data_IF_078344500344
#
_entry.id   IF_078344500344
#
_cell.length_a   1.000
_cell.length_b   1.000
_cell.length_c   1.000
_cell.angle_alpha   90.00
_cell.angle_beta   90.00
_cell.angle_gamma   90.00
#
_symmetry.space_group_name_H-M   'P 1'
#
loop_
_entity.id
_entity.type
_entity.pdbx_description
1 polymer ?
#
# COMPACT_ATOMS: atom_id res chain seq x y z
N UNK A 1 6.58 -29.45 14.74
CA UNK A 1 6.59 -28.63 13.46
C UNK A 1 5.98 -27.26 14.21
N UNK A 2 6.59 -26.55 14.74
CA UNK A 2 6.31 -25.26 15.32
C UNK A 2 6.21 -24.17 14.27
N UNK A 3 4.88 -23.79 14.08
CA UNK A 3 5.05 -22.38 13.32
C UNK A 3 5.55 -21.17 13.76
N UNK A 4 6.82 -20.82 13.15
CA UNK A 4 7.74 -19.93 13.93
C UNK A 4 6.41 -18.18 12.90
N UNK A 5 6.59 -17.73 13.79
CA UNK A 5 5.77 -16.63 13.65
C UNK A 5 6.87 -15.52 13.48
N UNK A 6 6.88 -14.77 11.98
CA UNK A 6 7.91 -13.94 11.81
C UNK A 6 6.96 -12.32 11.93
N UNK A 7 7.37 -11.55 13.37
CA UNK A 7 7.00 -10.02 13.99
C UNK A 7 8.23 -9.47 13.22
N UNK A 8 7.48 -8.54 11.91
CA UNK A 8 8.29 -7.29 11.28
C UNK A 8 7.78 -6.45 11.67
N UNK A 9 8.65 -5.66 11.81
CA UNK A 9 8.17 -3.74 12.16
C UNK A 9 8.81 -3.25 10.78
N UNK A 10 7.61 -2.76 10.09
CA UNK A 10 7.60 -1.82 9.17
C UNK A 10 7.43 -0.63 9.48
N UNK A 11 8.69 0.18 9.32
CA UNK A 11 8.55 1.72 9.65
C UNK A 11 8.46 2.08 8.37
N UNK A 12 7.45 3.08 8.12
CA UNK A 12 7.27 4.02 7.05
C UNK A 12 7.31 5.33 7.31
N UNK A 13 8.83 5.92 6.20
CA UNK A 13 8.74 7.39 6.45
C UNK A 13 8.29 8.22 5.56
N UNK A 14 7.81 7.77 4.43
CA UNK A 14 7.38 8.06 3.11
C UNK A 14 6.00 7.75 2.29
N UNK A 15 4.94 8.78 2.34
CA UNK A 15 3.44 8.11 1.51
C UNK A 15 3.61 6.78 0.74
N UNK A 16 3.45 5.73 1.05
CA UNK A 16 3.26 4.65 -0.29
C UNK A 16 1.78 5.01 -0.76
N UNK A 17 2.35 4.77 -2.13
CA UNK A 17 1.26 4.76 -3.24
C UNK A 17 0.47 3.56 -3.01
N UNK A 18 -1.18 3.95 -3.42
CA UNK A 18 -1.67 2.02 -3.88
C UNK A 18 -1.02 1.45 -4.69
N UNK A 19 -1.14 -0.16 -4.47
CA UNK A 19 -0.01 -0.91 -5.52
C UNK A 19 1.47 -0.69 -4.84
N UNK A 20 1.85 -0.29 -4.41
CA UNK A 20 3.17 0.43 -4.15
C UNK A 20 3.58 -1.12 -3.18
N UNK A 21 5.03 -1.73 -3.65
CA UNK A 21 5.31 -3.11 -3.26
C UNK A 21 6.71 -2.87 -2.28
N UNK A 22 7.07 -3.29 -1.19
CA UNK A 22 8.40 -3.09 -0.30
C UNK A 22 8.76 -4.19 -0.72
N UNK A 23 10.25 -4.49 -0.65
CA UNK A 23 10.61 -5.77 -0.92
C UNK A 23 11.55 -5.69 0.70
N UNK A 24 12.20 -6.96 1.54
CA UNK A 24 12.71 -7.04 2.39
C UNK A 24 13.84 -7.95 2.48
N UNK A 25 15.01 -7.78 1.98
CA UNK A 25 15.86 -8.99 1.74
C UNK A 25 16.19 -9.56 3.35
N UNK A 26 16.33 -11.02 3.06
CA UNK A 26 16.91 -12.11 4.27
C UNK A 26 15.68 -12.10 5.39
N UNK A 27 14.45 -11.37 5.40
CA UNK A 27 13.16 -11.48 5.73
C UNK A 27 12.26 -12.68 5.38
N UNK A 28 12.65 -13.72 4.53
CA UNK A 28 11.56 -14.48 3.75
C UNK A 28 11.90 -15.96 4.61
N UNK A 29 11.47 -17.25 3.97
CA UNK A 29 11.72 -18.50 4.04
C UNK A 29 13.03 -18.69 4.31
N UNK A 30 13.72 -19.49 5.29
CA UNK A 30 14.85 -20.57 5.05
C UNK A 30 14.87 -21.11 3.98
N UNK A 31 16.10 -21.31 3.31
CA UNK A 31 16.29 -22.06 2.38
C UNK A 31 16.39 -23.83 2.80
N UNK A 32 15.56 -24.72 2.15
CA UNK A 32 15.79 -26.29 2.53
C UNK A 32 17.20 -26.84 2.66
N UNK A 33 18.00 -26.22 1.86
CA UNK A 33 19.30 -26.52 1.30
C UNK A 33 20.58 -26.09 2.39
N UNK A 34 20.20 -24.72 2.89
CA UNK A 34 21.00 -23.86 3.54
C UNK A 34 20.53 -23.22 4.80
N UNK A 35 20.42 -23.12 5.61
CA UNK A 35 19.80 -22.62 6.71
C UNK A 35 19.87 -20.94 6.85
N UNK A 36 21.36 -20.99 6.47
CA UNK A 36 21.68 -19.53 6.74
C UNK A 36 21.58 -18.64 5.44
N UNK A 37 20.75 -19.07 4.65
CA UNK A 37 20.41 -18.20 3.54
C UNK A 37 18.84 -18.03 3.46
N UNK A 38 18.25 -16.74 3.74
CA UNK A 38 16.77 -16.46 3.96
C UNK A 38 16.66 -16.12 2.00
N UNK A 39 14.87 -16.22 1.75
CA UNK A 39 14.55 -15.51 0.63
C UNK A 39 14.10 -13.96 1.12
N UNK A 40 13.32 -13.43 -0.03
CA UNK A 40 12.64 -11.96 -0.13
C UNK A 40 10.98 -12.18 0.41
N UNK A 41 11.41 -10.72 1.63
CA UNK A 41 9.58 -10.69 1.58
C UNK A 41 9.27 -9.66 0.67
N UNK A 42 7.89 -10.14 0.55
CA UNK A 42 7.71 -9.05 -0.49
C UNK A 42 6.17 -8.36 0.21
N UNK A 43 6.10 -7.43 0.66
CA UNK A 43 5.11 -6.79 1.60
C UNK A 43 3.94 -6.08 0.34
N UNK A 44 2.92 -6.43 0.16
CA UNK A 44 1.66 -5.87 -0.38
C UNK A 44 1.10 -5.02 0.18
N UNK A 45 0.89 -3.26 -0.15
CA UNK A 45 -0.63 -3.03 0.37
C UNK A 45 -1.68 -2.86 -0.19
N UNK A 46 -2.91 -3.28 0.63
CA UNK A 46 -3.96 -3.00 0.33
C UNK A 46 -4.71 -1.95 0.69
N UNK A 47 -5.00 -1.16 0.30
CA UNK A 47 -5.34 0.07 0.82
C UNK A 47 -6.85 0.46 0.57
N UNK A 48 -7.59 0.54 1.43
CA UNK A 48 -9.02 0.33 1.73
C UNK A 48 -9.76 1.50 1.89
N UNK A 49 -10.31 2.05 0.87
CA UNK A 49 -10.89 3.16 0.98
C UNK A 49 -12.27 2.80 1.82
N UNK A 50 -12.58 4.14 2.13
CA UNK A 50 -13.88 4.28 3.34
C UNK A 50 -15.31 4.22 2.73
N UNK A 51 -16.04 3.16 2.58
CA UNK A 51 -17.16 3.16 2.14
C UNK A 51 -18.16 3.58 2.31
N UNK A 52 -18.53 4.80 1.75
CA UNK A 52 -19.70 5.91 2.30
C UNK A 52 -19.26 7.36 1.90
N UNK A 53 -20.27 8.01 1.65
CA UNK A 53 -20.44 9.78 1.67
C UNK A 53 -19.32 10.39 2.64
N UNK A 54 -18.71 10.97 2.34
CA UNK A 54 -17.78 11.87 3.16
C UNK A 54 -19.14 13.33 3.51
N UNK A 55 -18.83 13.37 4.86
CA UNK A 55 -19.38 14.80 4.89
C UNK A 55 -18.95 15.94 3.95
N UNK A 56 -19.75 17.23 4.21
CA UNK A 56 -19.26 18.50 3.45
C UNK A 56 -17.70 19.05 4.39
N UNK A 57 -17.82 19.02 5.38
CA UNK A 57 -16.60 19.44 6.62
C UNK A 57 -15.46 18.33 6.35
N UNK A 58 -15.86 17.27 6.16
CA UNK A 58 -14.49 16.41 6.02
C UNK A 58 -13.68 15.89 4.78
N UNK A 59 -14.70 16.17 3.73
CA UNK A 59 -14.39 16.56 2.35
C UNK A 59 -13.50 18.42 2.29
N UNK A 60 -13.76 19.19 2.78
CA UNK A 60 -13.31 20.28 3.12
C UNK A 60 -11.83 19.94 3.86
N UNK A 61 -11.69 19.96 4.89
CA UNK A 61 -10.63 19.37 5.40
C UNK A 61 -9.70 18.35 4.69
N UNK A 62 -10.30 16.77 3.58
CA UNK A 62 -9.39 16.11 2.89
C UNK A 62 -8.95 17.22 1.61
N UNK A 63 -9.50 18.44 0.94
CA UNK A 63 -9.07 18.91 0.31
C UNK A 63 -7.70 20.13 0.39
N UNK A 64 -7.88 20.45 1.96
CA UNK A 64 -7.03 21.28 2.30
C UNK A 64 -5.37 20.68 2.93
N UNK A 65 -5.52 19.41 2.91
CA UNK A 65 -4.67 18.36 3.55
C UNK A 65 -3.99 18.01 2.28
N UNK A 66 -4.28 17.52 0.91
CA UNK A 66 -3.92 17.00 0.08
C UNK A 66 -3.87 17.95 -0.76
N UNK A 67 -4.06 19.44 -0.60
CA UNK A 67 -3.39 20.43 -1.49
C UNK A 67 -3.91 20.43 -2.77
N UNK A 68 -5.26 20.00 -2.86
CA UNK A 68 -6.09 20.26 -4.26
C UNK A 68 -7.05 21.17 -4.38
N UNK A 69 -5.98 21.86 -5.13
CA UNK A 69 -6.35 23.55 -5.64
C UNK A 69 -7.41 23.54 -6.76
N UNK A 70 -7.14 22.23 -7.60
CA UNK A 70 -8.77 22.14 -8.87
C UNK A 70 -8.51 20.73 -8.52
N UNK A 71 -9.86 20.35 -8.31
CA UNK A 71 -10.28 18.88 -8.89
C UNK A 71 -10.42 18.73 -10.44
N UNK A 72 -9.27 18.28 -11.25
CA UNK A 72 -10.14 17.82 -12.48
C UNK A 72 -10.21 16.29 -12.45
N UNK A 73 -11.92 16.14 -12.43
CA UNK A 73 -12.43 15.08 -12.09
C UNK A 73 -11.60 14.35 -13.68
N UNK A 74 -10.97 13.09 -13.54
CA UNK A 74 -10.76 12.54 -14.66
C UNK A 74 -12.33 11.82 -15.19
N UNK A 75 -12.73 12.45 -16.18
CA UNK A 75 -14.31 12.08 -16.35
C UNK A 75 -13.86 10.90 -17.20
N UNK A 76 -14.07 9.23 -16.72
CA UNK A 76 -13.42 8.24 -17.62
C UNK A 76 -15.30 8.40 -18.18
N UNK A 77 -15.37 8.29 -19.63
CA UNK A 77 -16.59 8.46 -20.11
C UNK A 77 -16.75 7.40 -21.47
N UNK A 78 -16.03 6.19 -20.49
CA UNK A 78 -16.18 4.66 -20.99
C UNK A 78 -16.18 4.35 -22.62
N UNK A 79 -15.63 5.76 -23.38
CA UNK A 79 -15.02 5.32 -24.84
C UNK A 79 -14.01 5.03 -25.00
N UNK A 80 -13.24 4.11 -24.66
CA UNK A 80 -12.17 3.36 -25.59
C UNK A 80 -12.17 3.42 -27.01
N UNK A 81 -11.09 4.27 -27.55
CA UNK A 81 -11.24 4.41 -29.62
C UNK A 81 -10.23 4.81 -29.61
N UNK A 82 -9.47 5.13 -29.87
CA UNK A 82 -8.77 3.45 -31.39
C UNK A 82 -7.69 2.58 -30.79
#
# INVERSE_FOLDING_TARGET
>A
MEGSCVVMQVSREKVTWPGARIRKKDEGMPSYTDNSQRGILYVTFDVEFPRGELTAEEKASIVSLLKQDSIKPKVYNGLQGY
#
